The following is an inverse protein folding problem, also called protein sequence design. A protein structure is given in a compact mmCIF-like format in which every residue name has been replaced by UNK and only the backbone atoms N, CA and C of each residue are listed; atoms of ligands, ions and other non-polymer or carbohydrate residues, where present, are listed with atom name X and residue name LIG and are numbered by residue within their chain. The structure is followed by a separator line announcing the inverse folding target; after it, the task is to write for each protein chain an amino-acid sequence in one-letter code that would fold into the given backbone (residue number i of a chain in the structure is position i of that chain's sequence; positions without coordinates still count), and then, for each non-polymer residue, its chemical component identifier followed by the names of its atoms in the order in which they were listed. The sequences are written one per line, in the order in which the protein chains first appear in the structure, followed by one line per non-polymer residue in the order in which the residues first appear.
data_IF_687987726632
#
_entry.id   IF_687987726632
#
_cell.length_a   1.000
_cell.length_b   1.000
_cell.length_c   1.000
_cell.angle_alpha   90.00
_cell.angle_beta   90.00
_cell.angle_gamma   90.00
#
_symmetry.space_group_name_H-M   'P 1'
#
loop_
_entity.id
_entity.type
_entity.pdbx_description
1 polymer ?
#
# COMPACT_ATOMS: atom_id res chain seq x y z
N UNK A 1 -7.24 51.97 -0.62
CA UNK A 1 -7.05 51.95 0.81
C UNK A 1 -6.74 50.86 1.07
N UNK A 2 -5.04 50.65 1.37
CA UNK A 2 -4.33 51.70 1.83
C UNK A 2 -3.84 51.44 3.59
N UNK A 3 -3.24 50.39 3.73
CA UNK A 3 -2.68 49.85 4.72
C UNK A 3 -2.03 48.38 4.90
N UNK A 4 -0.90 48.83 4.83
CA UNK A 4 0.62 49.16 5.33
C UNK A 4 0.31 48.87 7.01
N UNK A 5 1.23 47.58 7.16
CA UNK A 5 2.12 47.91 8.42
C UNK A 5 3.32 46.50 8.18
N UNK A 6 3.77 46.97 7.36
CA UNK A 6 5.65 46.86 7.64
C UNK A 6 5.89 47.14 9.60
N UNK A 7 6.08 46.91 10.40
CA UNK A 7 7.86 45.73 10.37
C UNK A 7 7.98 45.59 12.33
N UNK A 8 8.60 44.09 12.35
CA UNK A 8 9.45 44.78 13.45
C UNK A 8 10.54 43.02 13.19
N UNK A 9 11.96 42.80 13.10
CA UNK A 9 12.83 41.96 12.97
C UNK A 9 12.94 41.72 14.54
N UNK A 10 13.44 40.86 15.06
CA UNK A 10 14.17 40.20 15.92
C UNK A 10 14.87 39.16 15.30
N UNK A 11 16.57 39.43 15.37
CA UNK A 11 17.77 38.30 14.74
C UNK A 11 18.29 37.37 16.18
N UNK A 12 18.35 36.42 16.44
CA UNK A 12 19.38 35.73 16.98
C UNK A 12 20.11 34.58 16.00
N UNK A 13 21.43 34.77 16.03
CA UNK A 13 22.72 34.02 15.63
C UNK A 13 22.61 33.07 16.99
N UNK A 14 22.59 31.80 16.85
CA UNK A 14 23.96 31.04 17.55
C UNK A 14 24.52 30.28 16.82
N UNK A 15 26.05 30.16 17.11
CA UNK A 15 27.19 29.29 16.88
C UNK A 15 27.24 28.19 16.74
N UNK A 16 27.56 27.91 15.52
CA UNK A 16 27.77 25.95 15.30
C UNK A 16 29.14 25.53 15.73
N UNK A 17 29.53 24.11 15.56
CA UNK A 17 30.01 23.13 15.45
C UNK A 17 29.72 21.83 15.10
N UNK A 18 29.98 21.09 14.28
CA UNK A 18 30.26 19.70 13.95
C UNK A 18 30.10 19.49 12.70
N UNK A 19 31.44 19.20 11.91
CA UNK A 19 31.53 18.39 10.81
C UNK A 19 31.96 17.42 11.29
N UNK A 20 31.13 16.21 10.86
CA UNK A 20 32.11 14.88 10.81
C UNK A 20 31.59 14.58 9.25
N UNK A 21 32.60 13.50 9.06
CA UNK A 21 33.44 14.02 7.22
C UNK A 21 32.65 12.23 6.83
N UNK A 22 32.14 11.82 5.72
CA UNK A 22 32.42 11.35 4.96
C UNK A 22 32.37 9.80 4.40
N UNK A 23 31.00 8.85 4.78
CA UNK A 23 31.13 7.77 3.74
C UNK A 23 30.24 7.83 2.89
N UNK A 24 30.50 8.17 1.57
CA UNK A 24 29.91 7.66 0.54
C UNK A 24 29.27 5.56 0.32
N UNK A 25 28.36 5.28 0.11
CA UNK A 25 27.73 4.34 -0.29
C UNK A 25 26.19 4.80 -1.15
N UNK A 26 26.20 4.89 -2.23
CA UNK A 26 25.41 4.37 -2.68
C UNK A 26 25.33 3.00 -3.42
N UNK A 27 25.49 2.04 -2.95
CA UNK A 27 24.45 1.07 -3.95
C UNK A 27 23.07 0.75 -3.14
N UNK A 28 22.23 0.60 -4.41
CA UNK A 28 21.07 0.12 -4.67
C UNK A 28 20.96 -1.41 -3.61
N UNK A 29 20.10 -1.49 -2.95
CA UNK A 29 19.22 -2.49 -2.76
C UNK A 29 18.08 -2.35 -3.76
N UNK A 30 17.68 -2.61 -4.68
CA UNK A 30 17.01 -2.86 -5.30
C UNK A 30 16.85 -4.57 -5.13
N UNK A 31 15.71 -4.54 -3.86
CA UNK A 31 14.86 -5.25 -3.72
C UNK A 31 14.03 -5.76 -5.05
N UNK A 32 14.52 -6.08 -6.08
CA UNK A 32 14.29 -7.33 -7.19
C UNK A 32 13.54 -8.44 -6.16
N UNK A 33 12.70 -8.40 -5.36
CA UNK A 33 11.69 -9.24 -5.44
C UNK A 33 10.90 -9.34 -6.37
N UNK A 34 11.72 -10.21 -7.34
CA UNK A 34 11.17 -10.69 -8.35
C UNK A 34 9.73 -12.02 -8.44
N UNK A 35 8.67 -10.93 -7.89
CA UNK A 35 7.28 -10.86 -7.45
C UNK A 35 6.63 -11.53 -8.71
N UNK A 36 6.78 -13.19 -9.18
CA UNK A 36 6.42 -13.76 -9.75
C UNK A 36 4.68 -13.68 -9.30
N UNK A 37 4.59 -12.45 -9.81
CA UNK A 37 3.04 -11.84 -9.72
C UNK A 37 2.33 -12.54 -10.69
N UNK A 38 0.98 -13.55 -10.29
CA UNK A 38 0.36 -14.48 -11.53
C UNK A 38 -0.29 -13.31 -12.29
N UNK A 39 -0.23 -13.70 -13.72
CA UNK A 39 -0.84 -12.78 -14.66
C UNK A 39 -2.45 -13.40 -14.21
N UNK A 40 -3.18 -12.30 -14.06
CA UNK A 40 -4.50 -12.54 -14.17
C UNK A 40 -5.41 -12.33 -15.94
N UNK A 41 -5.86 -13.42 -16.28
CA UNK A 41 -6.59 -13.76 -17.16
C UNK A 41 -7.47 -12.65 -17.97
N UNK A 42 -7.95 -12.27 -19.05
CA UNK A 42 -8.36 -10.89 -19.45
C UNK A 42 -10.42 -11.18 -19.24
N UNK A 43 -10.76 -12.98 -19.03
CA UNK A 43 -11.86 -13.54 -18.34
C UNK A 43 -11.98 -13.65 -17.12
N UNK A 44 -10.94 -13.73 -15.85
CA UNK A 44 -11.22 -13.54 -14.90
C UNK A 44 -12.17 -12.60 -14.11
N UNK A 45 -12.85 -13.62 -13.25
CA UNK A 45 -14.06 -13.48 -12.63
C UNK A 45 -13.97 -13.37 -11.11
N UNK A 46 -12.88 -13.96 -10.42
CA UNK A 46 -12.49 -14.58 -9.26
C UNK A 46 -10.90 -13.87 -9.53
N UNK A 47 -10.63 -12.99 -8.18
CA UNK A 47 -8.93 -12.67 -7.99
C UNK A 47 -8.80 -13.37 -6.82
N UNK A 48 -7.81 -14.09 -6.91
CA UNK A 48 -7.04 -13.93 -5.37
C UNK A 48 -5.76 -13.18 -4.76
N UNK A 49 -5.56 -11.99 -3.51
CA UNK A 49 -4.54 -11.62 -3.52
C UNK A 49 -4.35 -11.65 -1.95
N UNK A 50 -2.61 -12.67 -2.40
CA UNK A 50 -2.05 -12.44 -0.97
C UNK A 50 -1.62 -11.18 0.28
N UNK A 51 -1.90 -10.85 1.23
CA UNK A 51 -1.48 -9.08 1.46
C UNK A 51 -1.07 -9.19 2.96
N UNK A 52 0.83 -9.63 2.63
CA UNK A 52 1.43 -10.10 3.73
C UNK A 52 1.37 -9.16 5.19
N UNK A 53 1.10 -7.86 5.34
CA UNK A 53 0.89 -6.98 6.00
C UNK A 53 -0.08 -7.18 6.78
N UNK A 54 -1.13 -7.63 6.29
CA UNK A 54 -2.57 -7.23 6.94
C UNK A 54 -2.74 -8.28 8.17
N UNK A 55 -2.30 -7.76 9.41
CA UNK A 55 -1.75 -8.72 10.48
C UNK A 55 -3.00 -8.77 11.28
N UNK A 56 -3.52 -7.17 11.26
CA UNK A 56 -4.96 -6.63 11.99
C UNK A 56 -6.13 -6.83 11.63
N UNK A 57 -7.65 -7.42 12.70
CA UNK A 57 -8.53 -7.38 11.93
C UNK A 57 -9.52 -6.14 11.74
N UNK A 58 -9.31 -5.60 12.99
CA UNK A 58 -10.19 -3.81 13.42
C UNK A 58 -9.76 -3.13 12.65
N UNK A 59 -8.57 -3.03 11.92
CA UNK A 59 -8.10 -1.82 11.43
C UNK A 59 -7.17 -2.22 9.94
N UNK A 60 -6.26 -3.22 9.75
CA UNK A 60 -5.80 -3.82 8.47
C UNK A 60 -6.82 -4.05 7.75
N UNK A 61 -7.22 -5.18 8.26
CA UNK A 61 -8.43 -5.69 7.03
C UNK A 61 -9.37 -4.77 6.31
N UNK A 62 -10.33 -4.01 7.45
CA UNK A 62 -11.36 -2.69 7.14
C UNK A 62 -10.25 -1.82 5.81
N UNK A 63 -9.19 -1.66 6.17
CA UNK A 63 -8.44 -0.48 4.79
C UNK A 63 -8.34 -1.33 3.70
N UNK A 64 -7.79 -2.59 3.84
CA UNK A 64 -7.49 -3.23 2.29
C UNK A 64 -8.54 -3.56 1.60
N UNK A 65 -9.90 -3.86 2.20
CA UNK A 65 -11.25 -4.06 2.12
C UNK A 65 -11.34 -3.30 1.21
N UNK A 66 -11.61 -1.71 1.88
CA UNK A 66 -12.47 -0.22 1.65
C UNK A 66 -11.29 0.09 0.13
N UNK A 67 -10.35 -0.24 0.32
CA UNK A 67 -9.51 -0.14 -0.69
C UNK A 67 -9.24 -0.62 -2.45
N UNK A 68 -9.71 -2.11 -1.93
CA UNK A 68 -9.85 -3.25 -2.93
C UNK A 68 -11.30 -2.62 -4.11
N UNK A 69 -12.75 -2.32 -2.82
CA UNK A 69 -13.46 -1.84 -3.09
C UNK A 69 -13.94 -0.61 -4.17
N UNK A 70 -12.63 0.18 -3.70
CA UNK A 70 -12.89 1.46 -5.09
C UNK A 70 -12.07 1.32 -5.52
N UNK A 71 -11.81 0.46 -6.41
CA UNK A 71 -10.74 0.01 -7.50
C UNK A 71 -12.54 -0.22 -8.70
N UNK A 72 -11.62 0.25 -9.67
CA UNK A 72 -12.80 -0.06 -10.98
C UNK A 72 -12.87 -1.76 -11.01
N UNK A 73 -13.57 -2.22 -11.79
CA UNK A 73 -14.34 -3.65 -11.83
C UNK A 73 -14.48 -4.40 -11.10
N UNK A 74 -14.06 -4.48 -9.54
CA UNK A 74 -14.00 -4.86 -8.30
C UNK A 74 -15.86 -4.89 -7.72
N UNK A 75 -16.18 -5.76 -7.55
CA UNK A 75 -18.11 -6.18 -7.52
C UNK A 75 -18.08 -6.85 -5.72
N UNK A 76 -16.73 -7.46 -5.28
CA UNK A 76 -16.83 -7.55 -3.98
C UNK A 76 -15.88 -8.30 -3.20
N UNK A 77 -15.30 -8.35 -2.03
CA UNK A 77 -14.19 -7.92 -1.47
C UNK A 77 -14.59 -8.95 -0.26
N UNK A 78 -13.69 -10.24 -0.24
CA UNK A 78 -14.18 -11.06 1.16
C UNK A 78 -12.49 -11.42 2.15
N UNK A 79 -12.90 -11.30 3.06
CA UNK A 79 -11.37 -11.71 3.49
C UNK A 79 -11.60 -13.59 3.57
N UNK A 80 -10.67 -14.58 2.86
CA UNK A 80 -10.44 -16.15 2.96
C UNK A 80 -10.49 -16.55 4.59
N UNK A 81 -11.15 -17.38 4.83
CA UNK A 81 -11.59 -18.53 5.97
C UNK A 81 -10.06 -18.11 7.07
N UNK A 82 -10.32 -18.02 8.12
CA UNK A 82 -9.83 -17.67 9.21
C UNK A 82 -9.93 -18.45 10.09
N UNK A 83 -9.28 -19.24 11.18
CA UNK A 83 -9.48 -20.17 12.09
C UNK A 83 -9.69 -19.62 13.44
N UNK A 84 -9.88 -17.81 13.74
CA UNK A 84 -10.77 -17.57 14.79
C UNK A 84 -10.86 -15.86 14.11
N UNK A 85 -11.87 -15.13 15.08
CA UNK A 85 -13.13 -13.82 14.10
C UNK A 85 -11.53 -12.58 14.84
N UNK A 86 -10.95 -12.89 16.07
CA UNK A 86 -10.29 -11.83 16.51
C UNK A 86 -8.75 -11.59 15.62
N UNK A 87 -8.43 -12.81 14.78
CA UNK A 87 -6.57 -12.99 14.35
C UNK A 87 -7.01 -12.84 12.45
N UNK A 88 -5.78 -12.79 11.81
CA UNK A 88 -5.46 -12.34 10.64
C UNK A 88 -4.70 -14.07 10.74
N UNK A 89 -4.95 -15.14 10.79
CA UNK A 89 -3.57 -16.36 10.02
C UNK A 89 -3.36 -16.68 8.90
N UNK A 90 -4.32 -16.22 8.00
CA UNK A 90 -4.83 -16.68 6.75
C UNK A 90 -4.01 -15.41 5.77
N UNK A 91 -3.83 -14.23 5.47
CA UNK A 91 -3.80 -13.07 4.99
C UNK A 91 -3.94 -12.95 3.68
N UNK A 92 -5.54 -13.61 3.07
CA UNK A 92 -5.45 -13.64 1.43
C UNK A 92 -6.99 -13.09 1.39
N UNK A 93 -6.50 -12.26 0.55
CA UNK A 93 -8.24 -11.77 -0.05
C UNK A 93 -8.74 -11.86 -1.02
N UNK A 94 -9.87 -12.55 -1.12
CA UNK A 94 -10.96 -12.75 -2.19
C UNK A 94 -11.84 -12.05 -2.57
N UNK A 95 -11.23 -11.63 -4.00
CA UNK A 95 -12.56 -10.67 -4.81
C UNK A 95 -13.04 -11.15 -6.10
N UNK A 96 -14.27 -10.84 -5.86
CA UNK A 96 -15.13 -10.97 -7.44
C UNK A 96 -14.98 -9.58 -8.29
N UNK A 97 -14.43 -9.92 -9.64
CA UNK A 97 -14.21 -8.68 -10.53
C UNK A 97 -14.72 -9.20 -11.99
N UNK A 98 -15.13 -7.71 -12.50
CA UNK A 98 -15.94 -7.53 -13.96
C UNK A 98 -15.07 -7.12 -14.84
N UNK A 99 -15.28 -6.07 -15.64
CA UNK A 99 -15.40 -6.12 -17.14
C UNK A 99 -14.11 -4.84 -16.43
N UNK A 100 -12.97 -3.95 -16.55
CA UNK A 100 -12.25 -3.00 -16.53
C UNK A 100 -11.23 -2.85 -15.14
N UNK A 101 -11.39 -4.20 -14.37
CA UNK A 101 -10.28 -4.67 -13.40
C UNK A 101 -8.86 -4.67 -14.08
N UNK A 102 -8.00 -3.91 -13.18
CA UNK A 102 -6.67 -3.89 -13.05
C UNK A 102 -5.85 -4.25 -11.79
N UNK A 103 -5.41 -5.51 -11.93
CA UNK A 103 -4.58 -6.58 -10.92
C UNK A 103 -3.33 -5.33 -10.58
N UNK A 104 -2.58 -4.61 -11.56
CA UNK A 104 -1.51 -4.13 -11.24
C UNK A 104 -1.95 -2.37 -10.32
N UNK A 105 -2.89 -1.92 -10.86
CA UNK A 105 -3.58 -0.86 -10.46
C UNK A 105 -4.20 -1.00 -9.14
N UNK A 106 -4.59 -2.13 -8.25
CA UNK A 106 -5.17 -2.74 -7.66
C UNK A 106 -3.80 -2.87 -5.98
N UNK A 107 -3.31 -3.72 -6.85
CA UNK A 107 -1.66 -4.05 -5.87
C UNK A 107 -0.80 -2.36 -5.93
N UNK A 108 -1.22 -1.89 -6.51
CA UNK A 108 -0.57 -0.32 -6.40
C UNK A 108 -1.28 0.25 -5.16
N UNK A 109 -2.53 0.26 -5.31
CA UNK A 109 -3.50 1.21 -4.04
C UNK A 109 -3.49 0.27 -2.75
N UNK A 110 -3.44 -1.04 -2.81
CA UNK A 110 -3.22 -1.70 -1.06
C UNK A 110 -1.54 -1.30 -0.91
N UNK A 111 -0.61 -1.47 -2.30
CA UNK A 111 0.69 -0.95 -1.24
C UNK A 111 0.98 0.43 -0.71
N UNK A 112 0.45 1.27 -1.61
CA UNK A 112 -0.02 2.70 -0.97
C UNK A 112 -0.64 2.99 0.07
N UNK A 113 -1.60 2.32 0.31
CA UNK A 113 -2.57 2.06 1.65
C UNK A 113 -1.48 1.55 2.52
N UNK A 114 -0.31 1.08 2.59
CA UNK A 114 0.59 0.96 3.93
C UNK A 114 1.12 -1.00 3.72
N UNK A 115 0.37 -1.85 2.69
CA UNK A 115 0.61 -2.96 2.55
C UNK A 115 1.16 -3.50 1.56
N UNK A 116 2.80 -3.31 1.38
CA UNK A 116 3.65 -2.75 0.07
C UNK A 116 3.92 -5.00 0.04
N UNK A 117 4.27 -5.20 -0.43
CA UNK A 117 4.40 -7.18 -0.90
C UNK A 117 3.01 -7.35 -1.16
N UNK A 118 2.11 -6.97 -1.70
CA UNK A 118 0.97 -7.77 -1.69
C UNK A 118 1.02 -8.37 -3.27
N UNK A 119 0.65 -9.60 -3.24
CA UNK A 119 0.65 -10.77 -4.93
C UNK A 119 -0.74 -10.54 -5.20
N UNK A 120 -0.65 -11.01 -6.57
CA UNK A 120 -2.20 -11.91 -6.98
C UNK A 120 -1.11 -13.56 -6.99
N UNK A 121 -2.03 -14.58 -6.40
CA UNK A 121 -1.91 -15.85 -6.06
C UNK A 121 -2.78 -16.87 -6.81
N UNK A 122 -3.92 -16.24 -6.80
CA UNK A 122 -5.14 -16.90 -7.80
C UNK A 122 -5.75 -16.08 -8.78
N UNK A 123 -5.81 -16.59 -10.17
CA UNK A 123 -7.27 -15.77 -10.72
C UNK A 123 -8.00 -17.15 -11.49
N UNK A 124 -8.95 -16.92 -11.79
CA UNK A 124 -9.93 -17.63 -12.61
C UNK A 124 -11.48 -17.16 -13.21
#
# INVERSE_FOLDING_TARGET
MKYAWMVLALAMLTVGCGVEVETKSTPTEESTENKTSLVVPADATHVSLLVPKMECPVACWPKVKETLERQPGVTNVVLAPQKDENVIDNPQVEIEVAEGFDADKALAAVAEAGFSGSTVVAAK
#
